data_IF_035224929230
#
_entry.id   IF_035224929230
#
_cell.length_a   1.000
_cell.length_b   1.000
_cell.length_c   1.000
_cell.angle_alpha   90.00
_cell.angle_beta   90.00
_cell.angle_gamma   90.00
#
_symmetry.space_group_name_H-M   'P 1'
#
loop_
_entity.id
_entity.type
_entity.pdbx_description
1 polymer ?
#
# COMPACT_ATOMS: atom_id res chain seq x y z
N UNK A 1 -6.38 -21.74 -6.05
CA UNK A 1 -6.36 -21.38 -5.43
C UNK A 1 -6.37 -21.79 -5.97
N UNK A 2 -6.62 -21.13 -5.64
CA UNK A 2 -7.04 -21.23 -5.56
C UNK A 2 -7.37 -21.09 -5.12
N UNK A 3 -7.93 -21.29 -4.97
CA UNK A 3 -8.27 -21.07 -4.40
C UNK A 3 -8.64 -20.47 -3.78
N UNK A 4 -9.24 -20.52 -3.53
CA UNK A 4 -9.37 -20.30 -2.65
C UNK A 4 -9.86 -20.13 -2.81
N UNK A 5 -10.19 -20.98 -2.71
CA UNK A 5 -10.28 -20.53 -2.12
C UNK A 5 -11.09 -20.65 -1.77
N UNK A 6 -11.25 -20.24 -1.74
CA UNK A 6 -11.33 -19.90 -1.13
C UNK A 6 -11.33 -19.76 -0.85
N UNK A 7 -11.49 -19.35 -0.41
CA UNK A 7 -11.77 -19.03 0.34
C UNK A 7 -11.44 -18.70 0.53
N UNK A 8 -11.32 -19.20 1.16
CA UNK A 8 -11.80 -18.68 1.87
C UNK A 8 -10.81 -18.48 2.40
N UNK A 9 -10.23 -18.40 3.17
CA UNK A 9 -9.96 -18.24 4.07
C UNK A 9 -9.74 -17.63 4.37
N UNK A 10 -9.27 -17.18 3.86
CA UNK A 10 -9.37 -16.90 4.20
C UNK A 10 -8.79 -16.18 4.66
N UNK A 11 -9.85 -16.28 4.56
CA UNK A 11 -10.68 -15.63 5.16
C UNK A 11 -10.02 -14.54 5.79
N UNK A 12 -9.55 -15.01 7.09
CA UNK A 12 -9.32 -14.21 7.87
C UNK A 12 -8.62 -12.79 7.70
N UNK A 13 -7.28 -13.09 7.00
CA UNK A 13 -6.92 -12.06 6.18
C UNK A 13 -7.68 -11.30 5.09
N UNK A 14 -8.81 -11.98 4.69
CA UNK A 14 -9.86 -11.71 3.69
C UNK A 14 -10.84 -10.70 4.90
N UNK A 15 -10.63 -10.92 5.85
CA UNK A 15 -11.36 -9.91 6.94
C UNK A 15 -10.90 -7.90 7.28
N UNK A 16 -9.85 -8.54 6.97
CA UNK A 16 -9.10 -7.19 7.02
C UNK A 16 -8.67 -6.61 6.04
N UNK A 17 -8.92 -5.09 6.41
CA UNK A 17 -8.69 -4.04 5.53
C UNK A 17 -6.90 -4.00 5.13
N UNK A 18 -7.07 -4.01 4.27
CA UNK A 18 -5.76 -3.70 3.39
C UNK A 18 -5.28 -2.39 2.71
N UNK A 19 -4.07 -1.64 3.29
CA UNK A 19 -3.54 -0.53 2.89
C UNK A 19 -2.55 -0.89 2.06
N UNK A 20 -2.56 -0.32 0.95
CA UNK A 20 -1.52 -0.47 -0.01
C UNK A 20 -0.68 0.44 -0.03
N UNK A 21 1.14 0.56 0.34
CA UNK A 21 1.91 1.33 -0.30
C UNK A 21 2.23 1.44 -1.37
N UNK A 22 2.70 2.33 -2.01
CA UNK A 22 2.66 2.87 -3.42
C UNK A 22 4.16 1.72 -4.33
N UNK A 23 4.97 1.26 -3.34
CA UNK A 23 5.99 -0.31 -3.22
C UNK A 23 5.21 -1.16 -4.36
N UNK A 24 4.04 -1.23 -3.59
CA UNK A 24 2.84 -2.79 -3.50
C UNK A 24 2.75 -2.74 -4.94
N UNK A 25 2.03 -1.34 -4.91
CA UNK A 25 1.42 -1.77 -6.73
C UNK A 25 2.47 -1.15 -7.72
N UNK A 26 3.71 -0.53 -7.63
CA UNK A 26 4.62 -0.81 -8.55
C UNK A 26 4.57 -1.92 -8.80
N UNK A 27 5.08 -2.81 -7.87
CA UNK A 27 6.06 -4.17 -8.14
C UNK A 27 4.76 -5.02 -8.83
N UNK A 28 3.31 -4.79 -8.46
CA UNK A 28 2.31 -5.32 -9.34
C UNK A 28 2.20 -4.87 -10.57
N UNK A 29 2.45 -3.95 -10.93
CA UNK A 29 2.81 -3.66 -12.89
C UNK A 29 3.84 -4.08 -13.30
N UNK A 30 4.96 -3.77 -12.59
CA UNK A 30 5.79 -4.56 -13.45
C UNK A 30 6.21 -5.75 -12.75
N UNK A 31 5.38 -6.90 -12.52
CA UNK A 31 5.58 -7.91 -12.61
C UNK A 31 7.30 -8.40 -11.47
N UNK A 32 7.39 -7.38 -10.22
CA UNK A 32 8.50 -7.90 -9.77
C UNK A 32 8.51 -8.87 -8.39
N UNK A 33 8.92 -9.23 -7.66
CA UNK A 33 8.96 -10.62 -6.97
C UNK A 33 7.94 -9.85 -5.76
N UNK A 34 7.47 -10.66 -5.38
CA UNK A 34 6.14 -10.49 -4.40
C UNK A 34 4.94 -10.22 -5.20
N UNK A 35 5.06 -9.74 -6.04
CA UNK A 35 3.82 -8.98 -7.47
C UNK A 35 2.39 -10.05 -6.68
N UNK A 36 2.87 -11.33 -7.23
CA UNK A 36 1.69 -12.59 -6.96
C UNK A 36 0.71 -11.95 -5.27
N UNK A 37 1.99 -12.05 -4.67
CA UNK A 37 1.09 -11.62 -3.21
C UNK A 37 0.14 -10.45 -2.94
N UNK A 38 0.88 -9.67 -3.75
CA UNK A 38 0.10 -8.26 -3.85
C UNK A 38 -0.92 -8.05 -4.29
N UNK A 39 -1.50 -9.10 -5.82
CA UNK A 39 -2.55 -9.29 -6.93
C UNK A 39 -3.56 -9.62 -5.92
N UNK A 40 -2.66 -10.95 -4.88
CA UNK A 40 -4.21 -11.41 -4.08
C UNK A 40 -4.63 -10.59 -3.17
N UNK A 41 -4.28 -9.86 -2.63
CA UNK A 41 -4.51 -8.64 -1.41
C UNK A 41 -5.16 -7.70 -2.59
N UNK A 42 -5.15 -7.20 -3.10
CA UNK A 42 -5.44 -5.78 -4.00
C UNK A 42 -6.90 -5.66 -4.02
N UNK A 43 -7.48 -6.22 -4.13
CA UNK A 43 -9.36 -6.17 -5.06
C UNK A 43 -9.86 -5.78 -3.50
N UNK A 44 -10.22 -4.43 -3.94
CA UNK A 44 -11.03 -4.09 -2.13
C UNK A 44 -9.92 -3.27 -1.75
N UNK A 45 -8.70 -3.14 -1.61
CA UNK A 45 -7.92 -2.40 -0.76
C UNK A 45 -7.99 -1.07 -0.76
N UNK A 46 -7.41 -0.76 0.46
CA UNK A 46 -7.10 0.89 0.62
C UNK A 46 -6.44 1.49 -0.13
N UNK A 47 -5.91 2.13 -0.31
CA UNK A 47 -4.79 3.26 -0.75
C UNK A 47 -5.19 4.67 -0.80
N UNK A 48 -3.89 5.36 0.25
CA UNK A 48 -3.88 6.80 0.59
C UNK A 48 -3.39 7.89 -1.00
N UNK A 49 -4.11 8.61 -0.85
CA UNK A 49 -4.28 9.60 -2.02
C UNK A 49 -2.71 9.86 -2.20
N UNK A 50 -1.76 10.24 -1.39
CA UNK A 50 -0.23 10.16 -1.39
C UNK A 50 0.05 8.95 -2.12
N UNK A 51 0.23 8.14 -1.83
CA UNK A 51 0.65 7.35 -2.44
C UNK A 51 0.33 6.66 -3.88
N UNK A 52 -1.17 6.81 -3.91
CA UNK A 52 -1.43 7.02 -5.44
C UNK A 52 -0.72 7.85 -6.37
N UNK A 53 -0.60 9.07 -5.79
CA UNK A 53 0.31 10.06 -6.19
C UNK A 53 1.54 9.44 -6.65
N UNK A 54 2.27 9.34 -5.73
CA UNK A 54 3.58 8.51 -5.96
C UNK A 54 3.82 6.96 -7.06
N UNK A 55 2.21 6.30 -7.43
CA UNK A 55 2.45 5.37 -8.03
C UNK A 55 2.24 6.01 -9.55
N UNK A 56 1.64 7.33 -9.58
CA UNK A 56 1.61 7.90 -10.96
C UNK A 56 3.03 8.40 -11.22
N UNK A 57 3.52 8.99 -10.36
CA UNK A 57 5.25 9.63 -10.42
C UNK A 57 5.80 8.73 -11.33
N UNK A 58 5.98 7.81 -10.73
CA UNK A 58 7.21 6.25 -11.01
C UNK A 58 6.54 5.58 -12.35
N UNK A 59 5.30 5.82 -12.69
CA UNK A 59 5.11 5.72 -14.18
C UNK A 59 5.34 6.79 -15.34
N UNK A 60 5.36 7.66 -14.41
CA UNK A 60 5.96 8.55 -15.53
C UNK A 60 7.56 8.86 -15.30
N UNK A 61 8.25 8.58 -14.46
CA UNK A 61 9.23 8.40 -14.32
C UNK A 61 10.06 7.12 -15.49
N UNK A 62 9.09 5.97 -15.28
CA UNK A 62 9.70 5.17 -16.36
C UNK A 62 9.10 5.45 -17.84
N UNK A 63 8.86 6.38 -18.18
CA UNK A 63 8.26 6.93 -19.56
C UNK A 63 7.36 6.20 -20.20
N UNK A 64 5.83 6.19 -19.02
CA UNK A 64 4.76 5.65 -19.39
C UNK A 64 4.20 7.12 -20.03
N UNK A 65 3.81 7.16 -20.94
CA UNK A 65 2.95 8.05 -22.01
C UNK A 65 1.64 8.70 -20.45
N UNK A 66 1.17 9.44 -20.50
CA UNK A 66 0.06 10.26 -19.54
C UNK A 66 -1.20 9.40 -20.17
N UNK A 67 -1.72 9.02 -21.31
CA UNK A 67 -3.05 8.10 -21.57
C UNK A 67 -2.89 7.24 -20.85
N UNK A 68 -1.64 6.18 -21.12
CA UNK A 68 -2.10 5.37 -20.70
C UNK A 68 -1.87 4.91 -19.24
N UNK A 69 -1.14 5.89 -18.86
CA UNK A 69 -1.40 6.16 -17.11
C UNK A 69 -2.49 6.25 -16.72
N UNK A 70 -3.33 7.22 -16.90
CA UNK A 70 -4.84 7.51 -16.70
C UNK A 70 -5.43 6.57 -17.12
N UNK A 71 -5.53 5.34 -17.60
CA UNK A 71 -5.95 4.12 -18.24
C UNK A 71 -6.02 2.82 -17.31
N UNK A 72 -4.46 2.61 -16.83
CA UNK A 72 -4.05 1.45 -16.37
C UNK A 72 -4.51 2.11 -14.70
N UNK A 73 -4.32 3.23 -14.73
CA UNK A 73 -4.88 3.68 -13.01
C UNK A 73 -6.53 3.80 -12.71
N UNK A 74 -7.18 4.05 -14.06
CA UNK A 74 -8.49 3.79 -13.52
C UNK A 74 -9.27 2.29 -13.26
N UNK A 75 -8.27 1.47 -13.96
CA UNK A 75 -8.63 0.02 -13.83
C UNK A 75 -8.20 -0.35 -12.96
N UNK A 76 -7.03 0.05 -11.82
CA UNK A 76 -6.87 -0.27 -10.36
C UNK A 76 -8.28 -0.68 -9.40
N UNK A 77 -8.43 -1.47 -9.53
CA UNK A 77 -9.20 -1.90 -8.14
C UNK A 77 -9.21 -2.14 -6.29
N UNK A 78 -8.62 -0.92 -6.13
CA UNK A 78 -8.36 -0.03 -5.15
C UNK A 78 -9.53 1.18 -4.59
N UNK A 79 -9.70 1.27 -3.31
CA UNK A 79 -10.16 2.56 -3.15
C UNK A 79 -9.47 3.71 -2.14
N UNK A 80 -9.32 4.55 -3.29
CA UNK A 80 -8.26 5.75 -3.21
C UNK A 80 -9.05 6.69 -1.99
N UNK A 81 -8.03 6.57 -0.66
CA UNK A 81 -8.57 7.57 0.43
C UNK A 81 -8.15 8.76 0.11
N UNK A 82 -8.42 10.12 0.94
CA UNK A 82 -8.10 11.42 0.59
C UNK A 82 -7.11 11.23 2.19
N UNK A 83 -6.27 11.89 2.30
CA UNK A 83 -5.43 12.02 2.99
C UNK A 83 -6.18 13.37 4.04
N UNK A 84 -6.49 13.23 5.11
CA UNK A 84 -7.45 13.74 5.72
C UNK A 84 -6.75 14.32 6.90
N UNK A 85 -7.19 15.46 7.46
CA UNK A 85 -6.57 15.84 8.62
C UNK A 85 -5.66 15.23 9.67
N UNK A 86 -7.20 13.83 10.09
CA UNK A 86 -6.39 12.77 10.79
C UNK A 86 -5.50 12.00 10.43
N UNK A 87 -5.93 11.54 9.28
CA UNK A 87 -4.47 10.89 8.85
C UNK A 87 -3.58 11.66 9.04
N UNK A 88 -3.06 12.56 8.48
CA UNK A 88 -1.96 13.60 8.15
C UNK A 88 -1.49 13.97 9.85
N UNK A 89 -2.11 14.03 10.97
CA UNK A 89 -1.40 13.92 12.55
C UNK A 89 -0.72 12.35 12.28
N UNK A 90 -1.22 11.45 12.69
CA UNK A 90 -0.55 10.40 12.77
C UNK A 90 0.12 10.37 12.00
N UNK A 91 0.63 10.83 10.32
CA UNK A 91 1.76 10.34 9.80
C UNK A 91 2.86 11.38 10.35
N UNK A 92 2.72 12.78 10.87
CA UNK A 92 3.36 13.48 11.55
C UNK A 92 3.96 13.28 12.64
N UNK A 93 3.34 12.44 13.52
CA UNK A 93 3.46 12.03 14.79
C UNK A 93 4.49 10.43 14.40
N UNK A 94 3.95 10.05 13.69
CA UNK A 94 5.07 8.65 13.27
C UNK A 94 6.98 8.93 12.91
N UNK A 95 7.06 10.52 12.37
CA UNK A 95 8.42 10.60 12.23
C UNK A 95 9.23 10.03 13.16
N UNK A 96 8.93 10.63 14.41
CA UNK A 96 9.85 10.08 15.63
C UNK A 96 10.65 8.05 15.16
N UNK A 97 9.25 7.51 15.47
CA UNK A 97 9.32 6.36 15.32
C UNK A 97 10.29 5.62 13.98
N UNK A 98 10.01 6.33 12.79
CA UNK A 98 10.25 5.73 11.48
C UNK A 98 11.27 6.57 10.71
N UNK A 99 11.93 7.59 11.68
CA UNK A 99 12.98 8.09 11.35
C UNK A 99 14.85 7.20 11.31
N UNK A 100 14.94 6.52 12.25
CA UNK A 100 15.95 5.62 12.06
C UNK A 100 15.87 4.59 10.36
N UNK A 101 14.53 4.20 10.39
CA UNK A 101 14.47 3.41 9.13
C UNK A 101 13.89 4.24 8.11
N UNK A 102 14.52 5.38 7.82
CA UNK A 102 14.36 6.20 6.99
C UNK A 102 12.99 6.11 6.21
N UNK A 103 11.84 6.46 6.71
CA UNK A 103 10.42 6.28 6.10
C UNK A 103 10.35 7.90 5.35
N UNK A 104 9.73 8.04 4.31
CA UNK A 104 9.27 8.95 3.58
C UNK A 104 7.99 9.64 4.22
N UNK A 105 7.89 10.57 4.25
CA UNK A 105 6.13 11.13 3.85
C UNK A 105 5.13 9.99 3.13
N UNK A 106 5.58 9.71 2.48
CA UNK A 106 4.42 8.51 1.47
C UNK A 106 4.39 7.39 2.63
N UNK A 107 5.54 7.29 2.93
CA UNK A 107 5.35 5.71 3.48
C UNK A 107 4.50 6.00 4.94
N UNK A 108 4.87 6.88 5.89
CA UNK A 108 4.14 7.28 6.96
C UNK A 108 2.10 7.76 6.77
N UNK A 109 2.31 7.78 5.79
CA UNK A 109 1.08 8.03 4.95
C UNK A 109 0.22 7.01 4.74
N UNK A 110 0.97 6.13 4.35
CA UNK A 110 0.68 4.61 4.48
C UNK A 110 0.08 3.91 5.40
N UNK A 111 1.57 3.98 6.19
CA UNK A 111 1.09 3.65 7.69
C UNK A 111 -0.06 4.29 8.72
N UNK A 112 -0.09 5.61 8.54
CA UNK A 112 -1.47 6.44 9.30
C UNK A 112 -2.57 5.75 8.55
N UNK A 113 -2.50 5.46 7.47
CA UNK A 113 -3.91 5.22 6.90
C UNK A 113 -4.43 3.72 7.47
N UNK A 114 -3.44 2.70 7.37
CA UNK A 114 -3.41 1.59 8.24
C UNK A 114 -4.18 1.66 9.58
N UNK A 115 -3.56 2.68 10.17
CA UNK A 115 -3.89 2.85 11.94
C UNK A 115 -5.12 3.53 11.88
N UNK A 116 -5.28 4.46 10.93
CA UNK A 116 -6.55 5.08 11.25
C UNK A 116 -8.07 4.08 10.71
N UNK A 117 -7.46 2.94 10.10
CA UNK A 117 -8.74 2.33 9.65
C UNK A 117 -8.06 0.70 10.25
N UNK A 118 -7.67 0.46 11.42
CA UNK A 118 -6.96 -0.76 12.03
C UNK A 118 -6.86 -1.79 10.53
N UNK A 119 -5.82 -1.71 9.47
CA UNK A 119 -5.70 -2.61 8.42
C UNK A 119 -4.41 -2.85 8.70
N UNK A 120 -4.43 -3.32 8.18
CA UNK A 120 -2.29 -4.12 7.24
C UNK A 120 -2.10 -3.23 6.51
N UNK A 121 -0.79 -2.73 6.76
CA UNK A 121 -0.21 -2.07 5.63
C UNK A 121 0.10 -3.12 5.01
N UNK A 122 0.82 -3.40 3.72
CA UNK A 122 1.47 -3.68 2.83
C UNK A 122 1.81 -3.26 1.65
N UNK A 123 3.44 -3.53 1.31
CA UNK A 123 4.43 -3.04 1.18
C UNK A 123 5.47 -3.53 0.89
N UNK A 124 6.35 -3.20 -0.13
CA UNK A 124 7.86 -4.83 -0.74
C UNK A 124 9.32 -3.73 0.42
N UNK A 125 8.84 -2.70 1.00
CA UNK A 125 10.24 -2.07 1.62
C UNK A 125 10.52 -3.22 2.83
N UNK A 126 11.54 -4.14 3.18
CA UNK A 126 12.18 -4.96 3.82
C UNK A 126 12.15 -3.96 5.43
N UNK A 127 12.77 -2.77 5.39
CA UNK A 127 13.09 -2.32 6.43
C UNK A 127 11.79 -2.15 7.19
N UNK A 128 10.27 -2.05 6.73
CA UNK A 128 9.46 -1.73 7.94
C UNK A 128 9.27 -2.87 8.34
N UNK A 129 9.60 -4.53 7.87
CA UNK A 129 9.51 -5.14 9.09
C UNK A 129 10.05 -5.30 10.28
N UNK A 130 11.31 -3.90 10.71
CA UNK A 130 11.75 -3.84 11.90
C UNK A 130 11.35 -2.64 12.95
N UNK A 131 10.14 -2.30 11.84
CA UNK A 131 9.30 -1.36 13.16
C UNK A 131 8.28 -1.84 14.30
N UNK A 132 8.08 -0.69 15.12
CA UNK A 132 6.96 -1.54 16.32
C UNK A 132 6.21 -0.20 16.65
N UNK A 133 5.19 -0.62 15.75
CA UNK A 133 4.35 0.02 15.50
C UNK A 133 3.12 -0.62 15.81
N UNK A 134 1.58 -0.08 16.37
CA UNK A 134 0.82 -0.68 16.60
C UNK A 134 -0.04 -0.40 15.46
N UNK A 135 0.72 -1.56 14.68
CA UNK A 135 -0.38 -1.70 13.05
C UNK A 135 0.53 -2.70 12.23
N UNK A 136 -0.08 -3.72 12.22
CA UNK A 136 0.06 -5.11 11.01
C UNK A 136 1.24 -4.67 10.33
N UNK A 137 1.78 -4.97 9.51
CA UNK A 137 2.77 -4.71 8.45
C UNK A 137 3.03 -6.36 7.85
N UNK A 138 2.74 -6.35 6.67
CA UNK A 138 2.77 -7.26 5.54
C UNK A 138 3.69 -6.89 4.83
N UNK A 139 5.33 -7.09 4.87
CA UNK A 139 6.29 -7.47 3.61
C UNK A 139 5.99 -8.50 2.45
N UNK A 140 5.86 -8.04 1.37
CA UNK A 140 5.42 -9.09 0.48
C UNK A 140 6.85 -9.39 -0.65
N UNK A 141 7.91 -8.99 0.03
CA UNK A 141 9.08 -9.46 -0.95
C UNK A 141 10.22 -10.09 -0.32
#
# INVERSE_FOLDING_TARGET
MSSFKIVVRKRRVTDRVIVLDASAVVAAFFDEPGADTVAEQMSGALMSAVNYAEVVAKLVDRGIPDSQILEVMAQLDVEVVPADRDQATIAGLLRAETRAAGLSLGDRSCLALAINRRGVALTMDRAWASLQLDVEILVAR
#
